data_IF_049526898923
#
_entry.id   IF_049526898923
#
_cell.length_a   1.000
_cell.length_b   1.000
_cell.length_c   1.000
_cell.angle_alpha   90.00
_cell.angle_beta   90.00
_cell.angle_gamma   90.00
#
_symmetry.space_group_name_H-M   'P 1'
#
loop_
_entity.id
_entity.type
_entity.pdbx_description
1 polymer ?
#
# COMPACT_ATOMS: atom_id res chain seq x y z
N UNK A 1 13.96 -16.13 15.85
CA UNK A 1 13.37 -14.32 16.22
C UNK A 1 14.78 -13.64 16.85
N UNK A 2 15.09 -13.09 15.90
CA UNK A 2 15.92 -12.10 16.49
C UNK A 2 15.55 -11.09 17.55
N UNK A 3 16.66 -11.70 18.63
CA UNK A 3 16.85 -10.37 19.74
C UNK A 3 17.05 -8.60 19.28
N UNK A 4 15.28 -8.54 19.47
CA UNK A 4 15.51 -7.12 19.37
C UNK A 4 15.58 -6.23 18.05
N UNK A 5 15.31 -7.37 17.13
CA UNK A 5 15.12 -6.84 15.74
C UNK A 5 13.81 -6.26 15.34
N UNK A 6 14.05 -4.95 14.30
CA UNK A 6 13.06 -4.23 13.41
C UNK A 6 12.22 -5.01 12.35
N UNK A 7 11.33 -5.10 12.31
CA UNK A 7 10.45 -5.55 11.55
C UNK A 7 10.58 -5.18 9.86
N UNK A 8 10.91 -5.73 9.12
CA UNK A 8 10.46 -4.77 7.54
C UNK A 8 9.33 -5.03 7.17
N UNK A 9 8.27 -3.91 6.99
CA UNK A 9 6.71 -3.96 6.93
C UNK A 9 6.81 -3.46 5.44
N UNK A 10 6.43 -4.08 4.10
CA UNK A 10 5.62 -3.46 3.24
C UNK A 10 4.78 -3.21 2.74
N UNK A 11 4.45 -1.53 2.32
CA UNK A 11 2.88 -0.74 2.90
C UNK A 11 2.09 -0.48 1.62
N UNK A 12 2.28 -1.52 0.39
CA UNK A 12 2.06 -0.80 -0.94
C UNK A 12 2.62 -2.01 -1.69
N UNK A 13 1.52 -3.22 -2.10
CA UNK A 13 2.00 -4.66 -3.21
C UNK A 13 0.75 -4.93 -3.61
N UNK A 14 0.97 -5.25 -5.05
CA UNK A 14 -0.58 -6.23 -5.76
C UNK A 14 -0.23 -7.39 -5.89
N UNK A 15 -1.36 -8.38 -5.89
CA UNK A 15 -1.30 -9.09 -6.72
C UNK A 15 -1.43 -9.75 -7.78
N UNK A 16 -1.77 -11.06 -8.65
CA UNK A 16 -2.41 -11.44 -9.78
C UNK A 16 -4.46 -10.92 -9.70
N UNK A 17 -4.86 -10.60 -8.56
CA UNK A 17 -5.81 -10.04 -8.18
C UNK A 17 -6.19 -8.92 -8.99
N UNK A 18 -5.13 -7.79 -8.35
CA UNK A 18 -5.03 -6.24 -9.39
C UNK A 18 -5.46 -6.29 -11.03
N UNK A 19 -6.32 -5.81 -11.56
CA UNK A 19 -5.84 -5.62 -12.83
C UNK A 19 -4.60 -5.59 -13.99
N UNK A 20 -3.12 -5.08 -13.30
CA UNK A 20 -2.64 -4.18 -13.53
C UNK A 20 -0.63 -5.04 -13.08
N UNK A 21 -1.61 -6.09 -12.36
CA UNK A 21 -0.23 -6.82 -11.47
C UNK A 21 -0.67 -8.58 -12.23
N UNK A 22 0.75 -9.07 -12.39
CA UNK A 22 0.54 -10.37 -12.81
C UNK A 22 1.35 -11.47 -11.65
N UNK A 23 1.54 -10.51 -10.40
CA UNK A 23 2.40 -11.32 -9.16
C UNK A 23 1.27 -12.71 -9.15
N UNK A 24 1.87 -13.64 -8.91
CA UNK A 24 1.46 -15.13 -8.65
C UNK A 24 1.13 -14.60 -7.28
N UNK A 25 0.41 -15.88 -6.50
CA UNK A 25 0.51 -16.20 -5.03
C UNK A 25 1.09 -16.46 -4.84
N UNK A 26 1.72 -18.01 -5.31
CA UNK A 26 2.73 -18.54 -4.87
C UNK A 26 4.18 -17.97 -4.89
N UNK A 27 4.33 -17.11 -5.70
CA UNK A 27 5.70 -16.56 -5.71
C UNK A 27 5.85 -15.11 -4.76
N UNK A 28 4.65 -14.94 -3.82
CA UNK A 28 4.65 -13.59 -3.12
C UNK A 28 5.62 -13.81 -1.75
N UNK A 29 5.49 -14.87 -1.24
CA UNK A 29 5.88 -15.67 -0.13
C UNK A 29 7.28 -15.52 -0.37
N UNK A 30 7.60 -16.18 -1.03
CA UNK A 30 9.44 -16.53 -1.61
C UNK A 30 9.81 -14.91 -1.64
N UNK A 31 9.64 -14.15 -2.31
CA UNK A 31 9.80 -12.63 -2.79
C UNK A 31 10.55 -12.30 -1.91
N UNK A 32 9.36 -12.36 -0.47
CA UNK A 32 9.65 -11.49 0.35
C UNK A 32 10.57 -11.90 1.44
N UNK A 33 10.47 -13.42 1.15
CA UNK A 33 11.87 -14.06 2.01
C UNK A 33 13.14 -13.68 1.37
N UNK A 34 13.06 -13.47 -0.09
CA UNK A 34 14.32 -13.23 -0.76
C UNK A 34 15.09 -11.56 -0.55
N UNK A 35 13.50 -10.67 -0.73
CA UNK A 35 13.90 -9.46 0.19
C UNK A 35 14.43 -9.19 1.45
N UNK A 36 13.76 -10.37 2.23
CA UNK A 36 14.26 -10.15 4.03
C UNK A 36 12.63 -9.31 4.24
N UNK A 37 11.31 -8.99 3.89
CA UNK A 37 10.30 -8.52 4.35
C UNK A 37 9.61 -9.31 5.12
N UNK A 38 9.12 -8.85 6.27
CA UNK A 38 8.66 -9.85 7.69
C UNK A 38 7.68 -9.69 7.18
N UNK A 39 6.84 -8.52 6.76
CA UNK A 39 5.09 -8.37 6.74
C UNK A 39 5.23 -7.39 5.46
N UNK A 40 3.98 -8.12 4.87
CA UNK A 40 3.64 -7.23 3.33
C UNK A 40 1.85 -7.06 3.48
N UNK A 41 1.49 -6.09 3.47
CA UNK A 41 0.19 -4.96 2.93
C UNK A 41 0.00 -5.45 1.61
N UNK A 42 -1.00 -6.35 1.43
CA UNK A 42 -1.84 -6.50 -0.39
C UNK A 42 -2.92 -5.71 -0.18
N UNK A 43 -2.65 -4.56 -1.38
CA UNK A 43 -3.27 -3.53 -1.37
C UNK A 43 -3.65 -3.56 -2.81
N UNK A 44 -4.69 -5.01 -3.54
CA UNK A 44 -5.10 -4.86 -4.66
C UNK A 44 -5.74 -4.00 -5.46
N UNK A 45 -6.09 -3.20 -5.88
CA UNK A 45 -6.80 -2.33 -6.73
C UNK A 45 -8.69 -2.95 -6.76
N UNK A 46 -8.93 -2.17 -6.06
CA UNK A 46 -10.71 -2.21 -6.29
C UNK A 46 -11.02 -3.60 -5.71
N UNK A 47 -10.08 -4.69 -5.21
CA UNK A 47 -10.48 -5.91 -4.51
C UNK A 47 -9.75 -6.12 -3.15
N UNK A 48 -10.85 -7.08 -2.64
CA UNK A 48 -9.84 -7.57 -0.99
C UNK A 48 -9.39 -8.89 -1.21
N UNK A 49 -10.28 -9.82 -2.14
CA UNK A 49 -9.58 -10.90 -2.57
C UNK A 49 -8.35 -11.84 -2.22
N UNK A 50 -7.74 -10.87 -2.83
CA UNK A 50 -5.99 -11.45 -3.37
C UNK A 50 -5.70 -11.47 -1.83
N UNK A 51 -5.93 -10.36 -1.06
CA UNK A 51 -5.43 -10.43 -0.07
C UNK A 51 -6.20 -11.01 1.29
N UNK A 52 -6.93 -11.50 1.38
CA UNK A 52 -7.57 -12.61 2.29
C UNK A 52 -7.73 -13.86 1.85
N UNK A 53 -7.24 -14.00 0.67
CA UNK A 53 -6.21 -15.20 0.03
C UNK A 53 -5.27 -15.40 0.42
N UNK A 54 -4.50 -14.49 0.69
CA UNK A 54 -2.86 -14.39 0.99
C UNK A 54 -3.13 -14.52 2.52
N UNK A 55 -3.51 -13.67 3.28
CA UNK A 55 -3.60 -13.75 4.59
C UNK A 55 -4.11 -15.06 5.47
N UNK A 56 -5.00 -15.36 4.44
CA UNK A 56 -5.59 -17.11 4.78
C UNK A 56 -4.35 -18.86 4.92
N UNK A 57 -2.97 -18.15 3.76
CA UNK A 57 -2.02 -18.88 3.65
C UNK A 57 -0.83 -18.38 4.71
N UNK A 58 -0.71 -17.49 5.35
CA UNK A 58 0.41 -16.63 5.59
C UNK A 58 -0.22 -15.56 7.01
N UNK A 59 -1.00 -15.91 7.81
CA UNK A 59 -1.64 -14.94 8.65
C UNK A 59 -0.75 -13.55 9.61
N UNK A 60 0.32 -14.42 9.89
CA UNK A 60 1.74 -13.53 10.82
C UNK A 60 1.86 -12.49 10.01
N UNK A 61 2.09 -13.07 8.47
CA UNK A 61 2.78 -12.39 7.23
C UNK A 61 2.40 -10.92 6.44
N UNK A 62 0.74 -11.43 6.24
CA UNK A 62 0.09 -11.25 5.30
C UNK A 62 -0.95 -10.03 5.96
N UNK A 63 -1.11 -8.90 6.04
CA UNK A 63 -1.76 -7.90 6.50
C UNK A 63 -2.97 -7.36 4.97
N UNK A 64 -4.22 -7.69 5.53
CA UNK A 64 -5.20 -7.17 4.52
C UNK A 64 -5.38 -6.08 4.21
N UNK A 65 -5.10 -5.55 2.74
CA UNK A 65 -5.44 -3.98 2.55
C UNK A 65 -6.50 -3.88 1.16
N UNK A 66 -6.94 -3.03 0.61
CA UNK A 66 -7.40 -2.32 -0.41
C UNK A 66 -7.00 -1.09 -1.00
N UNK A 67 -6.63 -1.23 -2.32
CA UNK A 67 -6.31 0.01 -2.67
C UNK A 67 -7.58 0.30 -3.38
N UNK A 68 -8.67 1.68 -2.81
CA UNK A 68 -9.87 2.01 -3.50
C UNK A 68 -9.83 3.02 -4.15
N UNK A 69 -10.50 2.89 -5.64
CA UNK A 69 -10.60 4.14 -6.59
C UNK A 69 -11.66 5.19 -5.87
N UNK A 70 -11.62 6.07 -5.33
CA UNK A 70 -12.49 6.97 -4.99
C UNK A 70 -13.68 7.60 -5.82
N UNK A 71 -14.96 8.21 -5.88
CA UNK A 71 -15.23 8.70 -6.82
C UNK A 71 -14.89 10.05 -7.51
N UNK A 72 -14.33 10.92 -6.65
CA UNK A 72 -13.15 12.33 -6.93
C UNK A 72 -11.95 12.04 -7.35
N UNK A 73 -11.38 10.79 -7.85
CA UNK A 73 -10.65 9.69 -9.02
C UNK A 73 -9.46 9.65 -8.12
N UNK A 74 -9.22 10.40 -7.06
CA UNK A 74 -7.82 9.69 -6.03
C UNK A 74 -8.09 8.06 -5.23
N UNK A 75 -6.67 7.31 -5.03
CA UNK A 75 -6.67 6.48 -4.62
C UNK A 75 -6.74 6.22 -3.22
N UNK A 76 -7.08 5.48 -2.46
CA UNK A 76 -7.02 5.42 -0.72
C UNK A 76 -6.90 3.78 -0.42
N UNK A 77 -5.87 3.64 -0.20
CA UNK A 77 -5.54 2.18 0.85
C UNK A 77 -6.26 2.24 2.29
N UNK A 78 -7.11 1.13 2.21
CA UNK A 78 -7.63 0.78 3.37
C UNK A 78 -6.67 -0.61 4.09
N UNK A 79 -5.87 -0.29 5.46
CA UNK A 79 -5.09 -1.56 6.13
C UNK A 79 -6.40 -2.03 6.84
N UNK A 80 -5.76 -3.35 7.49
CA UNK A 80 -6.52 -4.34 8.26
C UNK A 80 -8.14 -4.48 8.10
N UNK A 81 -8.59 -4.33 6.68
CA UNK A 81 -9.60 -4.60 6.31
C UNK A 81 -10.41 -6.35 6.49
N UNK A 82 -11.60 -5.95 6.39
CA UNK A 82 -12.41 -7.67 6.69
C UNK A 82 -13.04 -7.61 5.67
N UNK A 83 -13.78 -6.42 4.52
CA UNK A 83 -14.50 -6.49 3.57
C UNK A 83 -14.15 -5.42 2.59
N UNK A 84 -14.49 -6.08 1.51
CA UNK A 84 -14.42 -4.97 -0.20
C UNK A 84 -15.07 -3.34 0.35
N UNK A 85 -14.23 -2.20 0.06
CA UNK A 85 -15.49 -0.89 0.08
C UNK A 85 -15.39 -1.06 -1.78
N UNK A 86 -16.36 -0.53 -2.12
CA UNK A 86 -16.42 -0.32 -3.63
C UNK A 86 -16.05 0.87 -3.92
N UNK A 87 -15.47 0.33 -5.16
CA UNK A 87 -14.91 1.72 -5.74
C UNK A 87 -15.91 2.38 -6.35
N UNK A 88 -15.47 4.06 -6.48
CA UNK A 88 -16.36 4.85 -6.62
C UNK A 88 -16.99 5.48 -5.49
N UNK A 89 -16.78 4.75 -3.88
CA UNK A 89 -17.25 5.37 -2.85
C UNK A 89 -16.75 6.89 -3.14
N UNK A 90 -17.32 7.71 -2.25
CA UNK A 90 -16.87 8.98 -2.23
C UNK A 90 -15.56 8.86 -1.05
N UNK A 91 -14.27 9.73 -1.69
CA UNK A 91 -13.44 9.87 -0.90
C UNK A 91 -13.39 9.69 1.00
N UNK A 92 -14.43 10.78 1.44
CA UNK A 92 -14.80 10.72 3.06
C UNK A 92 -15.43 9.44 3.08
N UNK A 93 -16.32 9.16 2.93
CA UNK A 93 -17.21 7.64 2.90
C UNK A 93 -16.13 6.55 2.74
N UNK A 94 -15.25 6.59 2.12
CA UNK A 94 -14.24 5.63 1.70
C UNK A 94 -13.25 5.64 3.41
N UNK A 95 -12.92 6.85 3.65
CA UNK A 95 -12.03 6.92 4.63
C UNK A 95 -13.28 6.40 6.34
N UNK A 96 -14.31 6.63 6.44
CA UNK A 96 -15.33 6.48 7.04
C UNK A 96 -15.59 4.93 7.33
N UNK A 97 -15.82 4.38 6.30
CA UNK A 97 -16.04 2.83 5.75
C UNK A 97 -14.82 1.95 6.04
N UNK A 98 -13.18 2.57 6.18
CA UNK A 98 -12.65 2.03 6.77
C UNK A 98 -12.58 1.71 7.70
N UNK A 99 -12.56 2.82 9.12
CA UNK A 99 -12.35 3.33 10.19
C UNK A 99 -13.73 1.92 10.74
N UNK A 100 -15.11 1.89 10.23
CA UNK A 100 -15.69 1.32 10.45
C UNK A 100 -15.57 0.27 10.47
N UNK A 101 -14.55 -0.55 9.33
CA UNK A 101 -14.15 -1.56 9.88
C UNK A 101 -12.60 -2.10 10.92
N UNK A 102 -12.04 -1.12 11.58
CA UNK A 102 -10.86 -0.71 12.12
C UNK A 102 -10.08 -1.10 11.81
N UNK A 103 -9.92 -0.57 10.39
CA UNK A 103 -9.24 0.08 9.26
C UNK A 103 -8.12 1.01 9.65
N UNK A 104 -6.83 1.60 8.73
CA UNK A 104 -6.16 2.41 8.94
C UNK A 104 -6.29 3.17 7.62
N UNK A 105 -6.67 4.50 7.27
CA UNK A 105 -6.66 5.24 6.57
C UNK A 105 -5.15 5.31 5.89
N UNK A 106 -4.71 5.06 4.53
CA UNK A 106 -3.26 5.37 4.31
C UNK A 106 -3.86 5.92 3.13
N UNK A 107 -2.90 6.91 2.59
CA UNK A 107 -2.89 7.37 1.17
C UNK A 107 -1.29 7.53 0.52
N UNK A 108 -2.31 6.72 -0.55
CA UNK A 108 -1.17 6.01 -1.38
C UNK A 108 -0.17 7.92 -2.59
N UNK A 109 0.71 7.56 -3.11
CA UNK A 109 1.69 8.43 -3.51
C UNK A 109 1.02 9.91 -3.49
N UNK A 110 0.37 10.49 -3.16
CA UNK A 110 -0.50 11.46 -2.72
C UNK A 110 -0.55 12.42 -3.71
N UNK A 111 0.65 13.43 -4.12
CA UNK A 111 1.16 13.88 -5.50
C UNK A 111 1.31 13.70 -6.80
N UNK A 112 1.27 12.38 -6.53
CA UNK A 112 1.62 11.92 -8.28
C UNK A 112 0.67 11.50 -9.05
N UNK A 113 0.29 12.98 -9.98
CA UNK A 113 -0.75 13.23 -10.63
C UNK A 113 -1.41 11.73 -11.50
N UNK A 114 -0.32 11.04 -12.13
CA UNK A 114 0.02 10.22 -13.36
C UNK A 114 -0.77 9.14 -12.60
N UNK A 115 -0.54 8.48 -11.21
CA UNK A 115 -1.27 7.31 -10.51
C UNK A 115 -2.58 7.95 -9.19
N UNK A 116 -3.11 9.27 -9.73
CA UNK A 116 -3.81 9.50 -8.93
C UNK A 116 -4.04 9.73 -7.81
N UNK A 117 -3.22 10.83 -7.18
CA UNK A 117 -2.65 11.51 -6.33
C UNK A 117 -3.82 12.44 -5.92
N UNK A 118 -3.95 12.65 -4.49
CA UNK A 118 -5.24 13.04 -3.88
C UNK A 118 -4.70 14.86 -4.36
N UNK A 119 -3.17 15.14 -4.10
CA UNK A 119 -3.02 17.00 -4.07
C UNK A 119 -3.94 17.70 -3.13
N UNK A 120 -4.42 18.51 -3.61
CA UNK A 120 -4.98 19.30 -2.72
C UNK A 120 -6.74 19.03 -2.17
N UNK A 121 -7.19 17.57 -2.71
CA UNK A 121 -8.44 17.20 -2.33
C UNK A 121 -7.56 16.36 -1.16
N UNK A 122 -6.74 16.18 -0.59
CA UNK A 122 -6.68 15.38 0.57
C UNK A 122 -6.96 16.15 1.91
N UNK A 123 -7.01 17.27 1.92
CA UNK A 123 -7.52 18.30 2.57
C UNK A 123 -8.83 18.41 2.92
N UNK A 124 -9.18 18.10 2.27
CA UNK A 124 -11.15 17.60 2.51
C UNK A 124 -11.15 16.48 3.64
N UNK A 125 -10.04 15.60 3.58
CA UNK A 125 -10.10 14.33 4.21
C UNK A 125 -9.06 14.53 4.99
N UNK A 126 -8.23 15.53 5.98
CA UNK A 126 -6.90 15.27 6.61
C UNK A 126 -7.52 14.91 8.00
N UNK A 127 -8.45 15.36 8.52
CA UNK A 127 -9.11 14.66 9.86
C UNK A 127 -8.89 13.49 10.11
N UNK A 128 -9.44 12.87 8.74
CA UNK A 128 -9.91 11.02 8.70
C UNK A 128 -8.32 10.41 7.96
N UNK A 129 -7.13 10.58 7.84
CA UNK A 129 -6.13 10.20 7.53
C UNK A 129 -5.60 9.69 8.64
N UNK A 130 -4.80 8.76 8.46
CA UNK A 130 -3.88 8.20 9.60
C UNK A 130 -2.77 8.39 9.35
N UNK A 131 -2.40 7.86 7.75
CA UNK A 131 -0.97 7.54 7.87
C UNK A 131 -1.05 7.99 5.82
N UNK A 132 0.65 8.68 5.72
CA UNK A 132 0.49 9.69 4.23
C UNK A 132 2.06 8.45 3.51
N UNK A 133 1.87 7.84 2.59
CA UNK A 133 3.07 7.50 1.65
C UNK A 133 4.25 8.12 1.33
N UNK A 134 4.52 8.54 2.38
CA UNK A 134 6.32 9.69 2.17
C UNK A 134 7.06 9.42 1.41
N UNK A 135 7.05 8.04 0.77
CA UNK A 135 7.65 7.30 -0.48
C UNK A 135 7.43 6.33 -0.87
N UNK A 136 7.29 6.13 -2.38
CA UNK A 136 6.83 5.02 -3.11
C UNK A 136 7.57 4.93 -4.22
N UNK A 137 8.25 3.62 -4.60
CA UNK A 137 9.13 3.21 -5.46
C UNK A 137 9.08 3.54 -6.61
N UNK A 138 7.86 3.54 -7.01
CA UNK A 138 7.28 4.21 -8.63
C UNK A 138 7.04 5.30 -9.01
N UNK A 139 7.21 6.35 -7.84
CA UNK A 139 7.05 7.52 -8.37
C UNK A 139 8.84 7.84 -8.45
N UNK A 140 8.85 8.52 -9.98
CA UNK A 140 10.63 8.89 -10.73
C UNK A 140 10.56 9.92 -10.51
N UNK A 141 9.61 11.01 -10.12
CA UNK A 141 9.98 12.76 -9.45
C UNK A 141 10.40 12.23 -8.00
N UNK A 142 11.74 12.52 -7.22
CA UNK A 142 12.27 12.80 -6.26
C UNK A 142 10.70 13.75 -5.51
N UNK A 143 10.83 14.62 -6.10
CA UNK A 143 10.10 16.42 -5.42
C UNK A 143 8.70 15.62 -5.47
N UNK A 144 8.15 14.96 -5.63
CA UNK A 144 6.89 14.06 -5.68
C UNK A 144 6.50 13.16 -4.63
N UNK A 145 7.11 12.63 -3.99
CA UNK A 145 7.62 12.19 -2.86
C UNK A 145 7.81 12.64 -1.66
N UNK A 146 8.79 14.45 -1.95
CA UNK A 146 8.99 14.79 -1.13
C UNK A 146 7.46 16.20 -0.96
N UNK A 147 7.20 15.90 -1.81
CA UNK A 147 5.56 16.77 -1.27
C UNK A 147 4.90 15.86 -0.29
N UNK A 148 4.06 14.63 -0.36
CA UNK A 148 4.02 13.73 0.33
C UNK A 148 4.45 13.92 1.23
N UNK A 149 5.36 13.95 1.64
CA UNK A 149 6.37 13.81 3.39
C UNK A 149 5.83 15.13 3.93
N UNK A 150 5.84 15.92 3.04
CA UNK A 150 6.04 17.27 3.40
C UNK A 150 4.26 17.60 3.92
N UNK A 151 3.37 16.95 3.30
CA UNK A 151 2.07 17.71 3.46
C UNK A 151 1.65 16.57 4.69
N UNK A 152 2.42 15.39 4.74
CA UNK A 152 1.77 14.25 5.67
C UNK A 152 2.28 14.76 7.11
N UNK A 153 3.65 15.40 7.07
CA UNK A 153 4.07 16.35 8.76
C UNK A 153 3.62 17.57 9.13
N UNK A 154 3.11 18.28 7.98
CA UNK A 154 1.86 19.57 8.11
C UNK A 154 0.61 19.22 9.27
N UNK A 155 0.02 17.78 8.41
CA UNK A 155 -1.29 17.64 8.77
C UNK A 155 -1.49 16.55 10.29
N UNK A 156 0.08 16.16 10.41
CA UNK A 156 0.54 15.76 11.25
C UNK A 156 0.57 13.94 11.39
N UNK A 157 0.79 13.82 10.44
CA UNK A 157 0.25 12.39 9.71
C UNK A 157 1.38 11.22 9.95
N UNK A 158 1.21 10.12 10.35
CA UNK A 158 2.28 8.78 10.49
C UNK A 158 2.41 8.75 8.72
N UNK A 159 4.13 7.85 8.84
CA UNK A 159 4.50 8.19 6.92
C UNK A 159 4.58 6.57 7.25
N UNK A 160 4.49 6.73 5.96
CA UNK A 160 4.75 4.89 5.00
C UNK A 160 5.45 5.25 4.26
N UNK A 161 5.98 3.98 3.77
CA UNK A 161 6.88 3.64 2.50
C UNK A 161 6.02 2.21 1.85
N UNK A 162 6.10 2.39 0.62
CA UNK A 162 5.77 0.85 -0.22
C UNK A 162 6.35 1.43 -1.35
N UNK A 163 6.49 -0.30 -1.88
CA UNK A 163 7.36 -0.64 -3.30
C UNK A 163 6.02 -0.12 -4.38
N UNK A 164 5.21 -0.19 -4.07
CA UNK A 164 3.82 -0.59 -5.14
C UNK A 164 3.87 -1.50 -6.05
N UNK A 165 4.75 -2.69 -5.20
CA UNK A 165 5.15 -3.73 -6.75
C UNK A 165 4.02 -4.68 -7.21
N UNK A 166 4.15 -4.18 -8.48
CA UNK A 166 3.47 -4.91 -9.63
C UNK A 166 3.85 -6.14 -10.64
N UNK A 167 5.07 -6.95 -10.02
CA UNK A 167 6.01 -7.98 -9.97
C UNK A 167 6.80 -8.34 -8.84
N UNK A 168 7.03 -9.58 -8.40
CA UNK A 168 7.71 -10.27 -7.53
C UNK A 168 9.20 -9.66 -7.20
N UNK A 169 9.60 -9.19 -8.18
CA UNK A 169 11.34 -8.37 -8.68
C UNK A 169 11.04 -6.83 -7.91
N UNK A 170 10.08 -6.31 -7.48
CA UNK A 170 9.44 -5.07 -6.81
C UNK A 170 9.14 -5.40 -5.58
N UNK A 171 9.38 -6.08 -4.64
CA UNK A 171 8.72 -6.35 -3.97
C UNK A 171 9.71 -5.77 -2.98
N UNK A 172 10.23 -5.41 -2.04
CA UNK A 172 10.80 -4.87 -0.51
C UNK A 172 12.23 -3.59 -1.26
N UNK A 173 11.42 -2.99 -2.13
CA UNK A 173 11.70 -1.66 -3.01
C UNK A 173 11.97 -0.66 -2.33
N UNK A 174 10.94 -0.49 -1.89
CA UNK A 174 10.95 0.26 -0.29
C UNK A 174 9.82 -0.01 0.73
N UNK A 175 10.19 0.25 1.65
CA UNK A 175 9.50 -0.34 3.59
C UNK A 175 9.38 0.43 4.18
N UNK A 176 9.14 0.20 5.66
CA UNK A 176 9.21 0.97 6.88
C UNK A 176 9.84 -0.42 8.08
N UNK A 177 10.91 0.17 8.19
CA UNK A 177 11.48 -0.62 9.85
C UNK A 177 11.01 -0.11 10.81
N UNK A 178 10.17 -1.04 11.51
CA UNK A 178 9.47 -0.72 12.80
C UNK A 178 9.84 -1.24 13.75
N UNK A 179 9.64 -1.21 15.04
CA UNK A 179 9.25 -2.09 16.13
C UNK A 179 8.38 -3.48 16.23
N UNK A 180 8.84 -4.66 17.20
CA UNK A 180 7.56 -5.71 16.94
C UNK A 180 6.02 -5.15 17.44
N UNK A 181 5.27 -5.57 16.56
CA UNK A 181 3.74 -5.34 16.72
C UNK A 181 2.84 -6.12 16.35
N UNK A 182 2.05 -6.33 17.23
CA UNK A 182 0.69 -7.21 16.62
C UNK A 182 -0.09 -6.83 15.88
N UNK A 183 -0.69 -7.83 15.11
CA UNK A 183 -1.10 -7.61 13.40
C UNK A 183 -2.57 -7.01 13.84
N UNK A 184 -2.90 -5.66 14.73
CA UNK A 184 -3.59 -4.78 14.76
C UNK A 184 -3.42 -3.38 14.23
N UNK A 185 -4.18 -2.93 14.03
CA UNK A 185 -4.07 -1.40 13.88
C UNK A 185 -3.64 -0.23 14.81
N UNK A 186 -4.11 -0.32 16.28
CA UNK A 186 -3.10 0.21 17.39
C UNK A 186 -1.73 -0.10 17.73
N UNK A 187 -1.80 -0.80 17.48
CA UNK A 187 -0.28 -2.01 18.09
C UNK A 187 0.56 -0.91 16.55
N UNK A 188 -0.10 -1.75 15.03
CA UNK A 188 1.01 -0.92 14.09
C UNK A 188 1.09 0.44 13.90
N UNK A 189 -0.04 1.32 14.55
CA UNK A 189 -0.22 2.88 14.32
C UNK A 189 0.90 3.35 15.08
N UNK A 190 1.05 2.35 16.10
CA UNK A 190 2.39 3.08 17.51
C UNK A 190 3.48 2.63 16.97
N UNK A 191 4.00 1.55 16.56
CA UNK A 191 5.10 0.99 15.96
C UNK A 191 5.93 1.96 14.54
N UNK A 192 4.62 2.25 13.82
CA UNK A 192 4.88 3.57 12.80
C UNK A 192 5.25 4.66 13.05
N UNK A 193 4.62 5.43 14.39
CA UNK A 193 5.54 6.31 15.20
C UNK A 193 6.87 6.86 15.57
N UNK A 194 7.53 5.65 15.26
CA UNK A 194 8.98 5.30 15.11
C UNK A 194 9.27 4.65 13.97
N UNK A 195 8.50 4.69 12.97
CA UNK A 195 9.44 3.97 11.96
C UNK A 195 10.49 4.76 10.79
N UNK A 196 11.63 3.75 10.59
CA UNK A 196 12.26 3.95 9.27
C UNK A 196 11.97 3.84 8.03
N UNK A 197 11.87 4.81 7.08
CA UNK A 197 11.46 4.79 5.82
C UNK A 197 12.75 4.47 5.08
N UNK A 198 12.73 2.79 4.37
CA UNK A 198 13.69 2.24 3.00
C UNK A 198 13.16 3.13 2.05
N UNK A 199 13.92 3.65 1.43
CA UNK A 199 13.41 4.33 0.11
C UNK A 199 14.50 4.02 -0.99
N UNK A 200 13.61 2.98 -1.56
CA UNK A 200 14.63 2.49 -3.14
C UNK A 200 13.80 2.88 -4.17
N UNK A 201 14.40 2.93 -5.36
CA UNK A 201 13.30 3.11 -6.46
C UNK A 201 13.07 1.95 -7.44
N UNK A 202 11.96 1.58 -7.95
CA UNK A 202 11.75 0.64 -9.02
C UNK A 202 12.15 1.22 -10.23
N UNK A 203 13.02 0.32 -11.01
CA UNK A 203 13.08 0.75 -12.79
C UNK A 203 12.32 1.58 -13.29
N UNK A 204 12.33 2.11 -14.34
CA UNK A 204 11.19 2.69 -15.72
C UNK A 204 10.44 1.44 -16.43
N UNK A 205 11.34 0.37 -16.16
CA UNK A 205 10.94 -1.00 -17.09
C UNK A 205 9.70 -1.52 -16.24
N UNK A 206 9.15 -1.46 -15.32
CA UNK A 206 7.98 -2.18 -14.47
C UNK A 206 6.56 -1.47 -14.80
N UNK A 207 6.99 0.09 -14.84
CA UNK A 207 5.82 0.50 -15.90
C UNK A 207 5.28 -0.58 -17.23
N UNK A 208 6.02 -0.90 -18.05
CA UNK A 208 5.76 -1.63 -19.00
C UNK A 208 5.49 -3.16 -18.59
N UNK A 209 5.86 -3.37 -17.62
CA UNK A 209 5.27 -4.81 -17.37
C UNK A 209 4.09 -4.52 -16.56
N UNK A 210 3.54 -3.69 -15.72
CA UNK A 210 2.19 -3.25 -15.65
C UNK A 210 1.17 -3.35 -16.49
N UNK A 211 1.36 -2.11 -17.51
CA UNK A 211 0.89 -1.68 -18.94
C UNK A 211 0.33 -3.54 -19.94
N UNK A 212 1.62 -4.11 -19.17
CA UNK A 212 0.92 -5.45 -20.46
C UNK A 212 0.39 -6.48 -19.84
N UNK A 213 0.58 -6.20 -18.34
CA UNK A 213 -0.44 -7.07 -17.78
C UNK A 213 -1.65 -6.53 -17.80
N UNK A 214 -2.51 -5.09 -17.69
CA UNK A 214 -3.35 -4.44 -17.56
C UNK A 214 -4.11 -4.86 -19.08
N UNK A 215 -3.45 -4.91 -20.29
CA UNK A 215 -4.10 -5.32 -21.69
C UNK A 215 -3.58 -6.98 -21.94
N UNK A 216 -3.18 -7.45 -21.01
CA UNK A 216 -3.00 -9.23 -20.95
C UNK A 216 -4.45 -9.42 -20.82
N UNK A 217 -4.90 -9.04 -19.10
CA UNK A 217 -6.29 -8.95 -18.71
C UNK A 217 -7.45 -8.80 -19.22
N UNK A 218 -7.36 -7.60 -20.08
CA UNK A 218 -8.79 -7.52 -20.83
C UNK A 218 -8.75 -8.40 -21.95
N UNK A 219 -7.73 -9.00 -22.49
CA UNK A 219 -7.94 -9.69 -23.60
C UNK A 219 -8.16 -11.31 -23.16
N UNK A 220 -7.08 -11.80 -22.67
CA UNK A 220 -7.92 -12.69 -21.61
C UNK A 220 -8.05 -12.77 -20.08
N UNK A 221 -9.34 -12.88 -19.81
CA UNK A 221 -9.84 -12.81 -18.40
C UNK A 221 -9.56 -13.85 -17.36
N UNK A 222 -9.08 -13.71 -15.92
CA UNK A 222 -8.40 -14.91 -15.59
C UNK A 222 -9.86 -14.92 -14.70
#
# INVERSE_FOLDING_TARGET
MAEGGRLRVEMHCHTRASKDSLNPYDGILPAMDAAGIDRLIVTDHDRVDGALRMHSLAPDRIIVGEEVRTKEGPDLIGIFLTELIPRYTPMRETCERIRAQGGIVYVPHPFDTRRRGGGELLDGIADLVDVVEAHNARTFKPEVNQQGEAWGREHGKLLGAGSDAHTLGEIGTAYVEVPPFEPDRDSFLAALASATLVRGTSPFRVTVYSTYANLRKKIVPE
#
